data_IF_588964951453
#
_entry.id   IF_588964951453
#
_cell.length_a   1.000
_cell.length_b   1.000
_cell.length_c   1.000
_cell.angle_alpha   90.00
_cell.angle_beta   90.00
_cell.angle_gamma   90.00
#
_symmetry.space_group_name_H-M   'P 1'
#
loop_
_entity.id
_entity.type
_entity.pdbx_description
1 polymer ?
#
# COMPACT_ATOMS: atom_id res chain seq x y z
N UNK A 1 9.62 5.34 -24.27
CA UNK A 1 8.86 5.35 -22.69
C UNK A 1 9.54 5.94 -21.64
N UNK A 2 8.80 6.87 -21.35
CA UNK A 2 9.33 7.65 -20.39
C UNK A 2 9.14 7.24 -18.81
N UNK A 3 10.15 7.91 -17.70
CA UNK A 3 9.51 7.08 -16.80
C UNK A 3 9.41 8.39 -15.91
N UNK A 4 9.05 8.66 -15.02
CA UNK A 4 8.31 9.64 -13.61
C UNK A 4 8.65 9.25 -12.79
N UNK A 5 9.31 10.16 -12.22
CA UNK A 5 9.54 10.10 -10.72
C UNK A 5 9.03 10.95 -9.55
N UNK A 6 8.52 10.16 -8.41
CA UNK A 6 8.17 11.72 -7.77
C UNK A 6 8.72 11.13 -6.19
N UNK A 7 9.01 11.85 -5.53
CA UNK A 7 9.09 11.40 -4.01
C UNK A 7 8.56 12.73 -3.52
N UNK A 8 8.21 12.17 -1.86
CA UNK A 8 7.32 12.64 -0.88
C UNK A 8 8.23 12.27 0.12
N UNK A 9 8.02 13.73 1.52
CA UNK A 9 8.63 13.58 2.55
C UNK A 9 7.33 14.03 3.35
N UNK A 10 7.25 13.19 4.13
CA UNK A 10 6.30 13.43 5.37
C UNK A 10 7.51 13.33 6.75
N UNK A 11 6.89 14.32 7.60
CA UNK A 11 7.30 14.34 9.18
C UNK A 11 5.89 13.75 10.34
N UNK A 12 6.66 11.96 11.05
CA UNK A 12 5.59 11.49 11.92
C UNK A 12 6.17 11.67 13.14
N UNK A 13 5.44 12.60 14.19
CA UNK A 13 6.18 12.54 15.65
C UNK A 13 5.82 11.01 16.43
N UNK A 14 5.81 9.71 15.60
CA UNK A 14 5.33 8.40 16.11
C UNK A 14 7.05 7.80 15.64
N UNK A 15 7.76 6.71 16.45
CA UNK A 15 8.95 6.41 16.34
C UNK A 15 9.16 5.48 14.98
N UNK A 16 10.01 5.44 13.91
CA UNK A 16 10.26 5.02 12.98
C UNK A 16 9.88 3.72 12.46
N UNK A 17 10.28 3.09 13.97
CA UNK A 17 10.06 1.30 13.67
C UNK A 17 8.28 1.16 14.48
N UNK A 18 7.63 2.08 15.23
CA UNK A 18 6.13 2.25 15.05
C UNK A 18 5.37 2.26 14.15
N UNK A 19 6.20 3.24 13.51
CA UNK A 19 4.92 3.56 11.96
C UNK A 19 5.38 3.19 11.02
N UNK A 20 6.90 2.29 10.80
CA UNK A 20 7.04 1.37 10.25
C UNK A 20 6.56 0.08 9.81
N UNK A 21 6.28 -0.86 11.38
CA UNK A 21 5.12 -1.67 11.29
C UNK A 21 3.82 -1.73 11.27
N UNK A 22 3.16 -0.79 11.62
CA UNK A 22 1.87 -0.22 11.29
C UNK A 22 1.58 -0.07 10.04
N UNK A 23 1.98 0.50 8.95
CA UNK A 23 1.94 1.32 8.08
C UNK A 23 1.94 0.01 6.94
N UNK A 24 3.13 -0.67 7.42
CA UNK A 24 3.88 -1.72 5.92
C UNK A 24 3.35 -2.86 6.80
N UNK A 25 4.22 -3.48 7.70
CA UNK A 25 4.19 -4.77 8.11
C UNK A 25 2.91 -5.36 7.99
N UNK A 26 2.01 -4.46 9.71
CA UNK A 26 0.62 -4.84 9.77
C UNK A 26 -0.33 -3.93 9.51
N UNK A 27 -0.37 -3.39 8.05
CA UNK A 27 -1.21 -2.60 7.15
C UNK A 27 -2.09 -3.18 7.01
N UNK A 28 -2.74 -4.74 6.89
CA UNK A 28 -2.98 -5.86 5.89
C UNK A 28 -4.14 -5.53 7.13
N UNK A 29 -4.21 -5.36 8.29
CA UNK A 29 -4.57 -6.07 9.64
C UNK A 29 -5.06 -4.50 10.11
N UNK A 30 -4.49 -3.19 9.94
CA UNK A 30 -4.88 -1.64 10.43
C UNK A 30 -5.48 -0.65 9.66
N UNK A 31 -5.21 -0.96 8.79
CA UNK A 31 -5.99 0.33 7.40
C UNK A 31 -7.19 -0.16 7.30
N UNK A 32 -7.98 -1.39 6.78
CA UNK A 32 -9.28 -1.47 7.06
C UNK A 32 -10.30 -1.31 8.03
N UNK A 33 -9.50 -1.68 9.32
CA UNK A 33 -10.24 -1.12 10.37
C UNK A 33 -9.82 0.35 10.60
N UNK A 34 -8.95 1.07 10.49
CA UNK A 34 -8.76 2.98 10.45
C UNK A 34 -9.30 3.60 9.25
N UNK A 35 -9.82 2.93 8.21
CA UNK A 35 -10.54 3.89 7.29
C UNK A 35 -11.87 2.90 6.43
N UNK A 36 -12.43 2.22 7.10
CA UNK A 36 -13.79 0.96 6.69
C UNK A 36 -14.33 1.58 5.42
N UNK A 37 -14.41 3.07 5.27
CA UNK A 37 -15.42 3.50 4.31
C UNK A 37 -14.54 3.07 2.89
N UNK A 38 -13.22 3.58 2.84
CA UNK A 38 -12.50 3.31 1.76
C UNK A 38 -11.64 2.21 1.21
N UNK A 39 -11.73 1.28 2.26
CA UNK A 39 -11.04 -0.10 2.03
C UNK A 39 -11.50 -1.26 3.33
N UNK A 40 -11.66 -2.46 2.41
CA UNK A 40 -12.55 -3.23 2.58
C UNK A 40 -12.31 -4.28 3.33
N UNK A 41 -10.95 -4.97 2.45
CA UNK A 41 -10.00 -5.47 3.13
C UNK A 41 -8.80 -5.81 2.45
N UNK A 42 -7.84 -6.23 2.53
CA UNK A 42 -6.13 -6.21 2.58
C UNK A 42 -5.88 -7.68 2.69
N UNK A 43 -5.58 -8.78 1.58
CA UNK A 43 -5.31 -9.75 1.73
C UNK A 43 -3.94 -10.11 0.74
N UNK A 44 -3.36 -11.29 1.38
CA UNK A 44 -2.15 -11.61 0.63
C UNK A 44 -2.80 -12.67 -0.24
N UNK A 45 -2.67 -12.46 -1.52
CA UNK A 45 -3.36 -13.48 -2.48
C UNK A 45 -1.87 -14.47 -3.36
N UNK A 46 -0.74 -14.16 -2.76
CA UNK A 46 0.49 -15.24 -2.77
C UNK A 46 1.24 -14.15 -1.84
N UNK A 47 2.27 -15.70 -1.01
CA UNK A 47 3.41 -15.16 0.06
C UNK A 47 2.87 -15.47 1.47
N UNK A 48 3.48 -14.47 2.20
CA UNK A 48 3.13 -14.55 3.39
C UNK A 48 3.36 -13.21 3.72
N UNK A 49 3.08 -11.81 3.22
CA UNK A 49 3.42 -10.44 3.40
C UNK A 49 5.21 -10.90 3.48
N UNK A 50 6.20 -11.41 3.13
CA UNK A 50 7.51 -10.76 2.73
C UNK A 50 7.57 -10.44 1.24
N UNK A 51 9.31 -10.18 1.07
CA UNK A 51 9.47 -10.07 -0.35
C UNK A 51 9.25 -11.32 -1.62
N UNK A 52 8.91 -10.49 -2.65
CA UNK A 52 8.07 -11.78 -3.31
C UNK A 52 6.45 -12.31 -3.39
N UNK A 53 5.66 -11.33 -2.06
CA UNK A 53 4.55 -11.99 -1.75
C UNK A 53 3.60 -10.85 -3.00
N UNK A 54 2.31 -11.22 -3.36
CA UNK A 54 1.17 -10.08 -3.97
C UNK A 54 0.35 -9.88 -2.86
N UNK A 55 0.28 -8.75 -2.73
CA UNK A 55 -0.67 -8.11 -2.00
C UNK A 55 -1.79 -7.82 -2.39
N UNK A 56 -3.30 -7.98 -2.43
CA UNK A 56 -4.40 -7.09 -2.79
C UNK A 56 -5.04 -6.09 -1.87
N UNK A 57 -5.21 -5.29 -2.71
CA UNK A 57 -5.86 -4.27 -1.62
C UNK A 57 -7.67 -4.36 -2.29
N UNK A 58 -9.15 -4.65 -1.65
CA UNK A 58 -10.09 -4.26 -1.73
C UNK A 58 -10.50 -3.29 -1.46
N UNK A 59 -11.12 -2.03 -2.34
CA UNK A 59 -11.83 -1.03 -1.92
C UNK A 59 -13.05 -1.20 -1.25
N UNK A 60 -13.77 -0.55 -0.51
CA UNK A 60 -15.06 -0.41 0.07
C UNK A 60 -16.49 0.15 -1.21
N UNK A 61 -17.51 -0.85 -1.77
CA UNK A 61 -18.39 -0.38 -1.94
C UNK A 61 -18.60 0.95 -2.17
N UNK A 62 -19.12 1.25 -3.42
CA UNK A 62 -19.56 2.75 -4.01
C UNK A 62 -18.19 4.35 -4.06
N UNK A 63 -17.02 3.44 -4.25
CA UNK A 63 -15.79 4.26 -4.53
C UNK A 63 -15.39 4.01 -5.71
N UNK A 64 -16.31 3.76 -6.63
CA UNK A 64 -15.67 3.22 -8.37
C UNK A 64 -14.49 2.30 -8.90
N UNK A 65 -13.88 2.14 -7.42
CA UNK A 65 -12.62 1.38 -7.47
C UNK A 65 -12.54 -0.32 -7.20
N UNK A 66 -12.27 -1.23 -8.02
CA UNK A 66 -12.67 -2.08 -7.98
C UNK A 66 -11.24 -3.27 -6.85
N UNK A 67 -10.22 -3.67 -7.43
CA UNK A 67 -8.89 -3.77 -6.07
C UNK A 67 -8.08 -3.81 -6.92
N UNK A 68 -6.48 -3.55 -6.17
CA UNK A 68 -5.13 -3.31 -6.81
C UNK A 68 -4.45 -4.34 -6.16
N UNK A 69 -3.42 -5.19 -6.96
CA UNK A 69 -2.84 -5.62 -6.33
C UNK A 69 -1.34 -5.33 -6.38
N UNK A 70 -0.36 -5.50 -5.38
CA UNK A 70 0.96 -4.38 -5.37
C UNK A 70 2.02 -5.93 -4.85
N UNK A 71 2.96 -6.44 -5.44
CA UNK A 71 3.93 -7.62 -5.39
C UNK A 71 4.97 -6.57 -4.60
N UNK A 72 5.55 -7.25 -3.40
CA UNK A 72 6.43 -6.86 -2.79
C UNK A 72 7.84 -7.06 -3.01
N UNK A 73 8.32 -6.15 -3.76
CA UNK A 73 10.23 -6.29 -3.98
C UNK A 73 10.92 -6.53 -3.09
N UNK A 74 10.52 -5.49 -1.73
CA UNK A 74 11.89 -6.01 -0.65
C UNK A 74 10.94 -5.23 0.57
N UNK A 75 11.09 -6.23 1.23
CA UNK A 75 10.49 -5.79 2.65
C UNK A 75 11.82 -5.60 3.62
N UNK A 76 12.43 -4.81 4.43
CA UNK A 76 13.86 -4.55 5.40
C UNK A 76 13.11 -4.32 6.43
N UNK A 77 13.39 -4.82 7.80
CA UNK A 77 12.98 -3.93 8.76
C UNK A 77 13.75 -3.13 9.21
N UNK A 78 14.93 -3.30 8.94
CA UNK A 78 16.34 -3.28 9.76
C UNK A 78 16.39 -1.73 9.05
N UNK A 79 16.45 -1.25 7.54
CA UNK A 79 16.46 -0.17 7.08
C UNK A 79 15.27 0.47 7.45
N UNK A 80 14.12 0.03 7.36
CA UNK A 80 12.90 0.55 7.46
C UNK A 80 12.69 0.88 5.72
N UNK A 81 12.73 0.05 4.78
CA UNK A 81 12.62 -0.43 3.42
C UNK A 81 11.91 -0.59 2.91
N UNK A 82 10.90 -0.62 2.37
CA UNK A 82 9.60 -1.31 1.53
C UNK A 82 9.65 -0.93 0.04
N UNK A 83 9.82 -1.54 -0.85
CA UNK A 83 9.67 -1.21 -2.07
C UNK A 83 8.56 -2.28 -2.99
N UNK A 84 7.92 -1.78 -3.77
CA UNK A 84 7.00 -2.63 -3.91
C UNK A 84 6.55 -2.34 -5.60
N UNK A 85 5.83 -3.31 -6.48
CA UNK A 85 5.72 -2.64 -7.88
C UNK A 85 3.98 -3.31 -7.98
N UNK A 86 3.15 -2.31 -8.97
CA UNK A 86 1.84 -2.28 -8.94
C UNK A 86 1.84 -3.74 -10.20
N UNK A 87 1.36 -4.14 -9.77
CA UNK A 87 0.83 -5.54 -10.52
C UNK A 87 -0.35 -5.15 -11.63
N UNK A 88 -1.42 -4.72 -11.02
CA UNK A 88 -2.65 -4.89 -11.34
C UNK A 88 -3.67 -4.04 -11.13
N UNK A 89 -4.46 -2.87 -11.02
CA UNK A 89 -4.95 -2.01 -10.56
C UNK A 89 -6.30 -1.15 -11.72
N UNK A 90 -7.08 -1.83 -11.70
CA UNK A 90 -8.56 -1.42 -12.70
C UNK A 90 -8.52 0.33 -12.55
N UNK A 91 -7.76 0.82 -11.82
CA UNK A 91 -8.13 2.18 -11.02
C UNK A 91 -7.13 3.20 -10.59
N UNK A 92 -5.97 2.72 -10.79
CA UNK A 92 -5.19 3.76 -10.26
C UNK A 92 -4.27 4.73 -11.53
N UNK A 93 -4.65 4.89 -12.72
CA UNK A 93 -4.44 6.36 -13.65
C UNK A 93 -5.53 6.99 -13.22
N UNK A 94 -6.81 6.85 -12.80
CA UNK A 94 -7.17 8.50 -12.79
C UNK A 94 -7.97 8.86 -11.30
N UNK A 95 -7.17 8.13 -10.68
CA UNK A 95 -7.35 8.39 -8.83
C UNK A 95 -6.23 9.16 -8.26
N UNK A 96 -5.11 9.14 -8.84
CA UNK A 96 -3.91 9.26 -7.81
C UNK A 96 -3.59 10.96 -8.41
N UNK A 97 -4.11 11.58 -9.39
CA UNK A 97 -3.52 12.54 -9.79
C UNK A 97 -4.75 13.79 -8.81
N UNK A 98 -5.52 13.13 -7.82
CA UNK A 98 -6.19 13.65 -6.99
C UNK A 98 -6.02 13.60 -5.77
N UNK A 99 -4.84 13.28 -5.06
CA UNK A 99 -4.77 13.24 -3.76
C UNK A 99 -3.02 13.45 -3.43
N UNK A 100 -2.80 15.22 -3.86
CA UNK A 100 -1.57 15.92 -4.29
C UNK A 100 -2.14 15.98 -2.01
N UNK A 101 -1.24 15.06 -0.73
CA UNK A 101 -0.83 15.12 0.03
C UNK A 101 1.11 15.44 0.26
#
# INVERSE_FOLDING_TARGET
MGVATFTNKHTSAVAPSRNFKASIVDSHNLIPKLVPQAIKSIEFVQGNGGAGSIKQINFAEGGGFGSVKYQIDELNEETLTYKYTLVEGDALIEGLEKYNL
#
